data_IF_048055582683
#
_entry.id   IF_048055582683
#
_cell.length_a   1.000
_cell.length_b   1.000
_cell.length_c   1.000
_cell.angle_alpha   90.00
_cell.angle_beta   90.00
_cell.angle_gamma   90.00
#
_symmetry.space_group_name_H-M   'P 1'
#
loop_
_entity.id
_entity.type
_entity.pdbx_description
1 polymer ?
#
# COMPACT_ATOMS: atom_id res chain seq x y z
N UNK A 1 12.60 2.99 12.04
CA UNK A 1 12.75 4.05 10.29
C UNK A 1 11.39 5.12 10.16
N UNK A 2 10.55 4.94 10.23
CA UNK A 2 9.34 5.82 9.74
C UNK A 2 9.15 7.13 11.41
N UNK A 3 9.30 6.15 12.00
CA UNK A 3 9.42 7.65 13.83
C UNK A 3 11.02 8.55 13.79
N UNK A 4 11.92 7.59 13.70
CA UNK A 4 12.55 7.81 13.45
C UNK A 4 13.20 9.55 12.39
N UNK A 5 12.66 8.93 11.19
CA UNK A 5 12.54 10.46 10.31
C UNK A 5 11.39 11.04 10.62
N UNK A 6 10.33 10.81 11.23
CA UNK A 6 9.27 11.94 11.54
C UNK A 6 10.26 12.77 13.35
N UNK A 7 10.93 11.81 13.96
CA UNK A 7 11.68 13.01 15.03
C UNK A 7 12.97 13.92 13.82
N UNK A 8 13.34 13.30 13.15
CA UNK A 8 14.50 14.17 12.69
C UNK A 8 13.88 15.56 11.52
N UNK A 9 12.73 14.96 10.99
CA UNK A 9 11.54 16.48 10.46
C UNK A 9 11.31 16.95 11.50
N UNK A 10 10.71 16.63 12.06
CA UNK A 10 10.30 17.26 13.62
C UNK A 10 11.36 18.29 14.40
N UNK A 11 12.78 17.81 14.38
CA UNK A 11 13.87 18.54 14.87
C UNK A 11 14.39 19.83 14.10
N UNK A 12 14.07 19.45 12.69
CA UNK A 12 14.08 20.77 11.42
C UNK A 12 12.84 21.78 12.25
N UNK A 13 12.02 21.11 12.04
CA UNK A 13 10.98 22.09 12.14
C UNK A 13 11.13 23.35 13.25
N UNK A 14 11.71 22.81 14.66
CA UNK A 14 12.01 23.70 15.51
C UNK A 14 13.14 24.95 15.22
N UNK A 15 13.62 24.97 14.41
CA UNK A 15 14.48 26.09 14.06
C UNK A 15 14.33 26.62 12.80
N UNK A 16 13.29 26.38 12.71
CA UNK A 16 12.56 27.48 11.08
C UNK A 16 10.63 27.65 11.50
N UNK A 17 10.44 28.73 11.32
CA UNK A 17 9.44 28.88 11.82
C UNK A 17 8.47 29.07 10.18
N UNK A 18 9.07 29.33 9.35
CA UNK A 18 8.85 28.90 7.76
C UNK A 18 9.09 28.12 6.93
N UNK A 19 9.17 27.08 7.73
CA UNK A 19 9.52 25.67 6.91
C UNK A 19 8.00 24.82 6.92
N UNK A 20 7.18 24.04 5.93
CA UNK A 20 6.12 23.23 5.79
C UNK A 20 6.24 22.20 5.52
N UNK A 21 5.96 21.01 5.95
CA UNK A 21 6.13 19.91 6.02
C UNK A 21 5.79 19.23 4.36
N UNK A 22 6.78 18.93 3.79
CA UNK A 22 6.53 18.51 2.27
C UNK A 22 5.22 17.38 2.83
N UNK A 23 4.39 17.65 1.51
CA UNK A 23 3.34 16.08 1.59
C UNK A 23 3.60 15.03 1.33
N UNK A 24 5.02 14.94 0.43
CA UNK A 24 5.45 14.05 -0.56
C UNK A 24 5.86 13.01 0.65
N UNK A 25 6.52 13.23 1.85
CA UNK A 25 7.01 12.50 2.62
C UNK A 25 6.13 11.42 3.95
N UNK A 26 5.22 12.46 3.91
CA UNK A 26 3.90 11.37 4.90
C UNK A 26 3.24 10.27 3.63
N UNK A 27 2.78 10.92 2.12
CA UNK A 27 2.22 10.41 1.04
C UNK A 27 3.14 8.87 0.47
N UNK A 28 4.22 9.18 0.72
CA UNK A 28 5.60 8.00 0.67
C UNK A 28 5.29 7.03 1.81
N UNK A 29 4.96 7.38 3.10
CA UNK A 29 5.10 6.39 4.21
C UNK A 29 3.87 5.50 3.42
N UNK A 30 2.61 6.43 3.66
CA UNK A 30 1.31 5.49 3.29
C UNK A 30 1.30 4.45 1.77
N UNK A 31 2.24 4.77 0.71
CA UNK A 31 2.27 4.08 -0.22
C UNK A 31 2.77 2.88 0.15
N UNK A 32 3.98 2.96 1.22
CA UNK A 32 4.99 1.77 1.89
C UNK A 32 3.43 1.24 2.59
N UNK A 33 2.79 1.67 3.79
CA UNK A 33 2.12 1.11 4.35
C UNK A 33 1.00 0.34 3.76
N UNK A 34 0.45 0.40 2.52
CA UNK A 34 -0.33 -0.04 1.77
C UNK A 34 0.20 -1.32 0.83
N UNK A 35 1.15 -1.47 1.16
CA UNK A 35 2.11 -2.87 0.55
C UNK A 35 1.82 -4.19 1.44
N UNK A 36 1.60 -3.64 2.98
CA UNK A 36 1.50 -4.51 3.71
C UNK A 36 0.40 -4.28 4.71
N UNK A 37 0.04 -5.57 4.77
CA UNK A 37 -1.04 -5.87 6.09
C UNK A 37 -0.42 -5.50 7.48
N UNK A 38 -1.55 -4.61 8.09
CA UNK A 38 -1.24 -4.20 9.16
C UNK A 38 -1.77 -5.53 10.41
N UNK A 39 -2.86 -6.03 9.58
CA UNK A 39 -3.91 -6.78 10.36
C UNK A 39 -2.85 -8.37 10.48
N UNK A 40 -2.66 -8.60 8.87
CA UNK A 40 -1.80 -10.02 8.98
C UNK A 40 -0.26 -10.50 8.79
N UNK A 41 0.08 -9.03 8.81
CA UNK A 41 1.47 -9.06 9.05
C UNK A 41 2.46 -9.54 8.03
N UNK A 42 3.38 -10.21 8.46
CA UNK A 42 4.61 -11.00 7.46
C UNK A 42 4.50 -12.57 7.50
N UNK A 43 2.90 -12.81 7.60
CA UNK A 43 2.66 -14.27 7.57
C UNK A 43 2.43 -14.67 6.39
N UNK A 44 3.38 -15.67 5.39
CA UNK A 44 3.83 -15.85 4.05
C UNK A 44 2.81 -16.57 3.70
N UNK A 45 1.91 -17.71 4.58
CA UNK A 45 1.67 -18.04 3.93
C UNK A 45 -0.24 -18.18 3.64
N UNK A 46 -0.09 -17.04 4.77
CA UNK A 46 -1.25 -16.33 4.45
C UNK A 46 -1.45 -15.45 2.84
N UNK A 47 -0.53 -14.55 3.09
CA UNK A 47 -0.43 -14.14 1.96
C UNK A 47 -0.60 -14.80 0.34
N UNK A 48 0.45 -16.24 0.79
CA UNK A 48 0.06 -16.98 -0.70
C UNK A 48 -1.52 -17.09 -1.14
N UNK A 49 -2.25 -17.64 -0.08
CA UNK A 49 -3.40 -18.09 -0.10
C UNK A 49 -3.95 -17.13 -0.54
N UNK A 50 -4.14 -15.48 -0.23
CA UNK A 50 -5.12 -14.83 -0.66
C UNK A 50 -4.32 -13.87 -2.07
N UNK A 51 -2.96 -14.43 -2.36
CA UNK A 51 -2.30 -14.45 -3.79
C UNK A 51 -3.10 -15.60 -4.65
N UNK A 52 -3.05 -16.85 -4.77
CA UNK A 52 -3.58 -17.64 -5.22
C UNK A 52 -5.07 -17.34 -5.53
N UNK A 53 -5.51 -16.96 -4.08
CA UNK A 53 -7.62 -16.35 -4.21
C UNK A 53 -7.49 -15.36 -5.69
N UNK A 54 -6.42 -14.26 -5.33
CA UNK A 54 -6.58 -12.97 -6.59
C UNK A 54 -6.64 -13.48 -7.66
N UNK A 55 -5.63 -14.40 -7.91
CA UNK A 55 -5.53 -14.80 -9.61
C UNK A 55 -5.96 -15.82 -10.00
N UNK A 56 -6.74 -16.36 -9.37
CA UNK A 56 -7.75 -17.48 -9.68
C UNK A 56 -9.22 -16.70 -10.50
N UNK A 57 -9.18 -15.55 -10.14
CA UNK A 57 -9.57 -14.44 -11.33
C UNK A 57 -9.54 -14.48 -12.77
N UNK A 58 -9.65 -14.61 -13.74
CA UNK A 58 -9.18 -15.17 -14.95
C UNK A 58 -8.64 -13.26 -15.63
N UNK A 59 -10.07 -12.29 -14.86
CA UNK A 59 -9.40 -10.53 -15.31
C UNK A 59 -8.03 -10.39 -14.20
N UNK A 60 -7.82 -10.97 -13.36
CA UNK A 60 -6.97 -10.42 -12.52
C UNK A 60 -5.29 -11.28 -13.30
N UNK A 61 -5.63 -12.41 -14.67
CA UNK A 61 -4.17 -12.68 -14.58
C UNK A 61 -2.59 -11.92 -14.94
N UNK A 62 -3.24 -10.98 -16.06
CA UNK A 62 -2.06 -9.87 -16.33
C UNK A 62 -1.55 -9.20 -15.17
N UNK A 63 -2.33 -8.92 -14.23
CA UNK A 63 -2.30 -7.83 -13.05
C UNK A 63 -0.61 -8.34 -12.24
N UNK A 64 0.49 -7.29 -12.40
CA UNK A 64 1.41 -7.74 -11.53
C UNK A 64 1.44 -7.76 -10.56
N UNK A 65 2.33 -8.65 -9.68
CA UNK A 65 2.10 -8.83 -8.53
C UNK A 65 2.41 -7.80 -7.50
N UNK A 66 3.19 -6.71 -7.76
CA UNK A 66 3.25 -5.58 -6.69
C UNK A 66 1.82 -5.36 -6.65
N UNK A 67 1.19 -5.12 -7.90
CA UNK A 67 0.15 -4.50 -7.53
C UNK A 67 -1.60 -5.23 -6.80
N UNK A 68 -1.39 -6.15 -6.93
CA UNK A 68 -1.70 -7.40 -7.09
C UNK A 68 -1.48 -7.46 -5.24
N UNK A 69 -0.40 -7.73 -4.38
CA UNK A 69 0.00 -7.74 -2.96
C UNK A 69 -0.55 -6.23 -2.98
N UNK A 70 -0.27 -4.93 -3.17
CA UNK A 70 -1.12 -3.65 -2.57
C UNK A 70 -2.82 -3.79 -2.73
N UNK A 71 -3.39 -4.32 -3.39
CA UNK A 71 -4.78 -4.62 -3.68
C UNK A 71 -5.42 -5.58 -2.32
N UNK A 72 -4.56 -6.68 -2.29
CA UNK A 72 -4.62 -7.90 -0.86
C UNK A 72 -4.51 -7.69 -0.36
N UNK A 73 -3.42 -6.37 0.33
CA UNK A 73 -3.42 -6.00 1.73
C UNK A 73 -4.00 -4.94 2.26
N UNK A 74 -4.83 -4.33 1.22
CA UNK A 74 -5.63 -3.23 1.86
C UNK A 74 -6.89 -4.28 1.77
N UNK A 75 -7.31 -5.23 1.26
CA UNK A 75 -8.37 -6.09 1.44
C UNK A 75 -8.40 -6.76 3.09
N UNK A 76 -7.34 -7.02 3.37
CA UNK A 76 -6.86 -7.59 4.56
C UNK A 76 -7.15 -6.71 5.99
N UNK A 77 -6.55 -5.33 5.44
CA UNK A 77 -6.90 -4.02 6.47
C UNK A 77 -8.31 -3.97 6.30
N UNK A 78 -9.19 -4.16 5.58
CA UNK A 78 -10.08 -3.73 5.78
C UNK A 78 -10.98 -2.42 4.97
N UNK A 79 -9.93 -2.23 4.06
CA UNK A 79 -10.38 -1.11 3.44
C UNK A 79 -10.41 -1.12 2.07
N UNK A 80 -11.89 -1.71 2.09
CA UNK A 80 -12.97 -2.39 0.84
C UNK A 80 -12.73 -1.72 -0.73
N UNK A 81 -13.47 -0.39 -0.35
CA UNK A 81 -13.61 0.85 -0.94
C UNK A 81 -12.34 1.20 -1.86
N UNK A 82 -10.97 1.31 -1.36
CA UNK A 82 -9.74 1.90 -1.83
C UNK A 82 -9.25 0.50 -2.42
N UNK A 83 -9.35 -0.58 -2.04
CA UNK A 83 -8.93 -2.10 -2.62
C UNK A 83 -9.70 -2.34 -4.05
N UNK A 84 -10.93 -1.64 -4.41
CA UNK A 84 -11.90 -2.05 -5.32
C UNK A 84 -11.94 -1.00 -6.38
N UNK A 85 -11.64 0.37 -5.82
CA UNK A 85 -10.87 0.91 -7.34
C UNK A 85 -10.19 1.09 -7.85
N UNK A 86 -8.77 0.39 -7.10
CA UNK A 86 -7.36 0.06 -7.32
C UNK A 86 -7.77 -1.29 -8.44
N UNK A 87 -7.99 -2.12 -7.35
CA UNK A 87 -8.51 -3.20 -8.62
C UNK A 87 -9.31 -2.71 -9.90
N UNK A 88 -10.34 -2.54 -9.77
CA UNK A 88 -10.95 -1.73 -11.35
C UNK A 88 -9.79 -1.43 -12.32
N UNK A 89 -9.00 -0.16 -11.49
CA UNK A 89 -8.32 0.87 -12.73
C UNK A 89 -7.53 -0.45 -13.17
N UNK A 90 -6.58 -1.37 -12.26
CA UNK A 90 -5.72 -2.76 -12.48
C UNK A 90 -6.35 -3.61 -13.38
N UNK A 91 -7.15 -3.80 -13.59
CA UNK A 91 -7.97 -4.64 -14.36
C UNK A 91 -8.14 -3.90 -16.00
N UNK A 92 -8.52 -2.77 -15.96
CA UNK A 92 -8.82 -2.15 -16.68
C UNK A 92 -7.91 -1.58 -17.89
N UNK A 93 -6.38 -1.06 -16.59
CA UNK A 93 -5.24 -0.97 -17.26
C UNK A 93 -4.29 -2.52 -17.79
N UNK A 94 -4.62 -3.24 -17.27
CA UNK A 94 -3.99 -4.62 -18.13
C UNK A 94 -4.86 -6.01 -19.09
N UNK A 95 -6.52 -5.77 -18.81
CA UNK A 95 -7.17 -5.97 -20.03
C UNK A 95 -6.81 -5.69 -21.16
N UNK A 96 -5.44 -5.61 -21.91
CA UNK A 96 -5.01 -5.35 -23.14
C UNK A 96 -4.88 -6.39 -23.80
#
# INVERSE_FOLDING_TARGET
MKSHHRAEVRKQFSHESNWVEPYYIERFYEIIDEYRSEEVGYNLKILALHMDAFYSNSDNLNIPIMEALRVVSLVQDGEQKTANVRLLRAQHKYNK
#
